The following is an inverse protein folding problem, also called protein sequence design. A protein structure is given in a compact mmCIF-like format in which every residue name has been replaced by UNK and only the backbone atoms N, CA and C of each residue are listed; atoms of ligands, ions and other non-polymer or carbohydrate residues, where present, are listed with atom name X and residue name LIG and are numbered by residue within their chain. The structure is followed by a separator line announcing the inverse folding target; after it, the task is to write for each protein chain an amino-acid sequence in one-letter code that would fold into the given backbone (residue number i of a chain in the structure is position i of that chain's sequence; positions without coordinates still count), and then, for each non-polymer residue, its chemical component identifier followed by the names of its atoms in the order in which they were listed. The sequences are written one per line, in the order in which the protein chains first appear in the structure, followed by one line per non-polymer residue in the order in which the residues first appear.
data_IF_865714209500
#
_entry.id   IF_865714209500
#
_cell.length_a   1.000
_cell.length_b   1.000
_cell.length_c   1.000
_cell.angle_alpha   90.00
_cell.angle_beta   90.00
_cell.angle_gamma   90.00
#
_symmetry.space_group_name_H-M   'P 1'
#
loop_
_entity.id
_entity.type
_entity.pdbx_description
1 polymer ?
#
# COMPACT_ATOMS: atom_id res chain seq x y z
N UNK A 1 17.20 7.77 -17.18
CA UNK A 1 18.01 7.56 -18.76
C UNK A 1 19.32 7.36 -18.34
N UNK A 2 19.99 6.70 -19.92
CA UNK A 2 20.79 7.00 -20.07
C UNK A 2 22.21 8.24 -20.88
N UNK A 3 22.95 8.52 -19.85
CA UNK A 3 23.71 10.07 -19.73
C UNK A 3 23.99 10.29 -21.57
N UNK A 4 24.38 9.07 -22.25
CA UNK A 4 24.53 9.44 -24.07
C UNK A 4 22.88 9.64 -24.54
N UNK A 5 21.85 8.74 -24.41
CA UNK A 5 20.79 9.15 -24.54
C UNK A 5 20.66 11.07 -24.29
N UNK A 6 20.53 10.77 -23.37
CA UNK A 6 19.80 12.76 -22.86
C UNK A 6 20.98 13.62 -23.43
N UNK A 7 22.39 13.32 -23.47
CA UNK A 7 23.16 14.23 -24.37
C UNK A 7 22.83 14.42 -26.09
N UNK A 8 22.51 13.02 -26.68
CA UNK A 8 21.70 13.29 -27.89
C UNK A 8 20.82 13.71 -28.39
N UNK A 9 19.41 13.97 -27.33
CA UNK A 9 18.54 14.53 -27.10
C UNK A 9 18.65 15.84 -26.73
N UNK A 10 19.40 16.73 -26.51
CA UNK A 10 19.77 18.01 -25.89
C UNK A 10 19.11 18.15 -24.41
N UNK A 11 18.47 17.16 -23.41
CA UNK A 11 18.60 16.73 -22.14
C UNK A 11 19.62 16.74 -21.23
N UNK A 12 19.95 17.09 -19.91
CA UNK A 12 20.74 17.31 -19.16
C UNK A 12 21.04 16.45 -18.14
N UNK A 13 21.92 15.54 -18.26
CA UNK A 13 22.63 14.22 -17.86
C UNK A 13 22.42 14.46 -16.49
N UNK A 14 23.07 15.44 -15.80
CA UNK A 14 23.01 15.68 -14.35
C UNK A 14 21.85 15.92 -13.68
N UNK A 15 20.44 16.83 -14.20
CA UNK A 15 19.09 16.73 -13.68
C UNK A 15 18.31 15.57 -13.78
N UNK A 16 17.26 15.07 -12.84
CA UNK A 16 16.06 14.39 -13.39
C UNK A 16 15.25 15.30 -14.03
N UNK A 17 14.77 15.00 -15.25
CA UNK A 17 14.08 15.31 -16.00
C UNK A 17 12.90 14.38 -16.38
N UNK A 18 13.27 13.08 -15.87
CA UNK A 18 12.75 12.07 -16.23
C UNK A 18 11.09 12.10 -17.19
N UNK A 19 10.64 12.82 -16.20
CA UNK A 19 9.14 12.99 -16.00
C UNK A 19 8.91 14.91 -16.72
N UNK A 20 9.61 15.13 -17.40
CA UNK A 20 9.34 16.39 -17.64
C UNK A 20 9.47 16.26 -19.37
N UNK A 21 8.38 17.14 -20.22
CA UNK A 21 8.26 17.42 -21.16
C UNK A 21 9.47 17.97 -22.07
N UNK A 22 10.69 18.09 -22.95
CA UNK A 22 10.93 19.05 -23.06
C UNK A 22 11.02 19.41 -24.14
N UNK A 23 10.29 18.82 -25.47
CA UNK A 23 10.22 19.14 -26.51
C UNK A 23 8.41 19.87 -26.73
N UNK A 24 7.51 19.75 -26.34
CA UNK A 24 6.42 20.04 -25.44
C UNK A 24 5.32 19.13 -26.95
N UNK A 25 5.63 18.04 -27.01
CA UNK A 25 4.60 17.09 -27.74
C UNK A 25 4.02 16.07 -26.22
N UNK A 26 3.44 16.56 -25.29
CA UNK A 26 3.14 15.83 -24.14
C UNK A 26 3.79 14.28 -23.88
N UNK A 27 4.78 14.11 -24.19
CA UNK A 27 5.04 12.44 -24.21
C UNK A 27 6.36 12.74 -23.42
N UNK A 28 6.73 12.99 -21.68
CA UNK A 28 7.25 12.50 -20.90
C UNK A 28 9.47 12.03 -21.37
N UNK A 29 10.24 12.41 -21.24
CA UNK A 29 11.64 12.14 -22.13
C UNK A 29 11.65 11.23 -21.96
N UNK A 30 11.25 9.85 -20.01
CA UNK A 30 11.45 8.76 -20.22
C UNK A 30 10.64 7.87 -21.30
N UNK A 31 9.28 8.07 -21.74
CA UNK A 31 8.64 7.50 -22.39
C UNK A 31 9.12 7.86 -24.03
N UNK A 32 9.86 8.36 -24.19
CA UNK A 32 10.47 8.45 -25.29
C UNK A 32 12.11 7.59 -25.38
N UNK A 33 12.20 7.91 -24.22
CA UNK A 33 13.52 6.71 -23.87
C UNK A 33 13.01 5.37 -24.19
N UNK A 34 11.93 5.26 -23.50
CA UNK A 34 11.18 3.93 -24.28
C UNK A 34 10.86 3.37 -25.03
N UNK A 35 10.22 4.26 -25.56
CA UNK A 35 10.02 4.05 -27.90
C UNK A 35 11.35 4.05 -28.53
N UNK A 36 12.34 4.47 -28.24
CA UNK A 36 13.80 4.53 -28.80
C UNK A 36 14.08 3.48 -28.81
N UNK A 37 14.16 2.44 -27.87
CA UNK A 37 14.30 1.12 -27.66
C UNK A 37 13.68 0.17 -28.16
N UNK A 38 14.30 -0.51 -29.38
CA UNK A 38 14.40 -1.71 -30.61
C UNK A 38 13.62 -2.99 -29.37
N UNK A 39 13.98 -3.29 -28.50
CA UNK A 39 14.21 -4.00 -27.43
C UNK A 39 13.99 -3.59 -25.46
N UNK A 40 13.39 -3.03 -25.79
CA UNK A 40 12.67 -2.83 -24.09
C UNK A 40 11.95 -3.79 -23.24
N UNK A 41 11.89 -4.24 -22.25
CA UNK A 41 11.27 -5.41 -21.67
C UNK A 41 9.77 -4.94 -21.25
N UNK A 42 9.10 -5.80 -21.30
CA UNK A 42 7.65 -5.93 -21.09
C UNK A 42 7.23 -5.83 -19.57
N UNK A 43 8.23 -6.44 -19.33
CA UNK A 43 7.98 -6.59 -17.13
C UNK A 43 8.98 -6.01 -16.88
N UNK A 44 9.52 -4.71 -16.86
CA UNK A 44 9.86 -3.36 -16.43
C UNK A 44 8.68 -2.63 -16.21
N UNK A 45 8.87 -2.33 -14.50
CA UNK A 45 7.37 -1.28 -14.21
C UNK A 45 8.69 -0.45 -13.16
N UNK A 46 8.91 1.06 -14.16
CA UNK A 46 10.00 2.17 -13.19
C UNK A 46 9.46 2.74 -11.94
N UNK A 47 8.27 2.76 -11.98
CA UNK A 47 7.31 3.91 -10.44
C UNK A 47 7.03 2.47 -9.32
N UNK A 48 6.85 0.84 -9.70
CA UNK A 48 6.51 -0.17 -8.78
C UNK A 48 4.76 0.29 -8.93
N UNK A 49 4.03 0.67 -9.39
CA UNK A 49 2.94 1.01 -9.42
C UNK A 49 1.86 -0.11 -10.06
N UNK A 50 2.56 -1.28 -10.25
CA UNK A 50 2.06 -2.58 -11.07
C UNK A 50 1.71 -2.27 -12.46
N UNK A 51 2.14 -1.46 -13.13
CA UNK A 51 1.77 -1.53 -14.36
C UNK A 51 3.07 -1.44 -15.31
N UNK A 52 3.89 -1.78 -16.41
CA UNK A 52 4.43 -2.31 -17.06
C UNK A 52 4.97 -1.03 -18.18
N UNK A 53 6.15 -0.49 -17.93
CA UNK A 53 6.42 0.91 -18.78
C UNK A 53 5.92 0.98 -19.77
N UNK A 54 6.50 -0.11 -20.80
CA UNK A 54 5.77 -0.64 -21.93
C UNK A 54 4.35 -0.26 -22.19
N UNK A 55 3.27 -0.95 -21.35
CA UNK A 55 1.82 -0.70 -21.37
C UNK A 55 1.83 0.82 -21.00
N UNK A 56 1.97 1.70 -20.16
CA UNK A 56 1.98 3.00 -19.93
C UNK A 56 2.22 3.58 -21.22
N UNK A 57 3.35 3.69 -21.70
CA UNK A 57 3.80 4.47 -22.87
C UNK A 57 2.39 4.18 -23.99
N UNK A 58 2.22 3.05 -23.93
CA UNK A 58 1.29 2.53 -25.25
C UNK A 58 -0.17 3.97 -25.02
N UNK A 59 -0.50 3.65 -23.56
CA UNK A 59 -1.48 4.06 -23.28
C UNK A 59 -1.42 5.51 -22.89
N UNK A 60 -0.68 6.11 -22.75
CA UNK A 60 0.29 7.93 -22.43
C UNK A 60 -0.13 7.81 -20.81
N UNK A 61 -0.08 6.71 -20.09
CA UNK A 61 0.75 7.23 -18.56
C UNK A 61 2.20 7.54 -18.46
N UNK A 62 2.41 7.61 -17.25
CA UNK A 62 3.58 7.85 -17.07
C UNK A 62 4.34 7.29 -16.41
N UNK A 63 5.57 6.41 -17.12
CA UNK A 63 5.87 5.43 -16.09
C UNK A 63 7.20 5.72 -15.19
N UNK A 64 7.30 6.93 -14.66
CA UNK A 64 8.39 7.20 -13.51
C UNK A 64 7.18 8.03 -12.53
N UNK A 65 6.14 8.13 -12.48
CA UNK A 65 4.57 8.45 -11.26
C UNK A 65 3.81 7.54 -11.03
N UNK A 66 3.83 6.78 -10.19
CA UNK A 66 2.81 6.19 -9.53
C UNK A 66 1.47 7.01 -9.57
N UNK A 67 1.03 5.99 -10.58
CA UNK A 67 -0.56 6.88 -11.03
C UNK A 67 -1.43 5.54 -11.44
N UNK A 68 -1.34 4.49 -10.94
CA UNK A 68 -1.80 3.38 -10.73
C UNK A 68 -3.30 3.52 -10.30
N UNK A 69 -3.76 4.59 -9.10
CA UNK A 69 -4.72 5.09 -8.42
C UNK A 69 -5.35 6.21 -9.26
N UNK A 70 -5.06 6.64 -10.22
CA UNK A 70 -5.47 8.29 -10.96
C UNK A 70 -6.38 7.24 -11.82
N UNK A 71 -7.51 8.36 -12.16
CA UNK A 71 -8.40 7.99 -13.08
C UNK A 71 -7.83 8.90 -14.29
N UNK A 72 -7.28 8.24 -15.18
CA UNK A 72 -6.90 9.41 -16.54
C UNK A 72 -7.84 9.92 -17.29
N UNK A 73 -8.90 8.89 -17.71
CA UNK A 73 -10.31 9.84 -18.61
C UNK A 73 -11.21 9.92 -17.51
N UNK A 74 -12.00 9.71 -16.23
CA UNK A 74 -12.32 10.64 -15.14
C UNK A 74 -14.18 9.40 -15.29
N UNK A 75 -13.68 8.24 -15.65
CA UNK A 75 -14.98 7.47 -15.43
C UNK A 75 -15.19 6.62 -14.53
N UNK A 76 -14.29 7.18 -13.25
CA UNK A 76 -13.84 6.57 -12.54
C UNK A 76 -13.37 4.94 -12.04
N UNK A 77 -12.83 4.60 -13.14
CA UNK A 77 -11.82 3.12 -12.77
C UNK A 77 -10.45 4.02 -12.75
N UNK A 78 -9.55 3.48 -11.95
CA UNK A 78 -8.19 3.64 -12.34
C UNK A 78 -7.06 3.13 -12.97
N UNK A 79 -6.00 3.70 -13.28
CA UNK A 79 -4.83 3.26 -14.52
C UNK A 79 -4.75 1.58 -14.30
N UNK A 80 -4.51 1.45 -13.02
CA UNK A 80 -4.17 -0.32 -12.90
C UNK A 80 -5.22 -1.24 -13.30
N UNK A 81 -6.82 -0.91 -12.63
CA UNK A 81 -8.06 -1.56 -12.91
C UNK A 81 -7.82 -1.56 -14.26
N UNK A 82 -7.96 -0.40 -15.52
CA UNK A 82 -8.13 -0.40 -16.61
C UNK A 82 -6.89 -1.74 -17.08
N UNK A 83 -5.48 -1.23 -16.69
CA UNK A 83 -4.25 -2.04 -17.45
C UNK A 83 -5.03 -4.12 -17.21
N UNK A 84 -5.26 -3.90 -16.12
CA UNK A 84 -6.12 -5.66 -15.51
C UNK A 84 -7.08 -5.96 -16.56
N UNK A 85 -7.57 -4.90 -16.65
CA UNK A 85 -9.20 -5.23 -17.56
C UNK A 85 -8.71 -5.56 -18.93
N UNK A 86 -7.71 -4.83 -19.26
CA UNK A 86 -6.96 -4.51 -20.78
C UNK A 86 -8.11 -3.66 -21.18
N UNK A 87 -8.57 -2.81 -20.53
CA UNK A 87 -9.04 -1.91 -21.17
C UNK A 87 -8.36 -0.42 -21.72
N UNK A 88 -8.64 0.58 -22.85
CA UNK A 88 -7.28 1.85 -22.42
C UNK A 88 -8.22 2.85 -21.42
N UNK A 89 -7.01 3.61 -20.76
CA UNK A 89 -7.20 4.24 -20.02
C UNK A 89 -7.53 5.98 -20.25
N UNK A 90 -7.22 5.80 -21.40
CA UNK A 90 -7.98 7.64 -21.67
C UNK A 90 -9.45 7.41 -22.44
N UNK A 91 -10.25 6.47 -22.48
CA UNK A 91 -11.06 5.68 -23.75
C UNK A 91 -12.36 5.62 -22.16
N UNK A 92 -12.88 6.71 -21.65
CA UNK A 92 -14.35 6.26 -21.21
C UNK A 92 -15.00 5.84 -21.23
N UNK A 93 -15.71 5.36 -22.93
CA UNK A 93 -16.86 4.30 -23.37
C UNK A 93 -16.13 2.82 -23.15
N UNK A 94 -14.72 2.43 -22.52
CA UNK A 94 -14.82 0.94 -22.95
C UNK A 94 -14.73 0.38 -21.13
N UNK A 95 -14.72 1.27 -20.06
CA UNK A 95 -15.25 0.98 -18.85
C UNK A 95 -16.16 0.28 -19.37
N UNK A 96 -16.30 -0.65 -19.16
CA UNK A 96 -18.26 -1.89 -19.11
C UNK A 96 -17.53 -3.15 -18.55
N UNK A 97 -17.06 -3.62 -17.75
CA UNK A 97 -16.56 -4.61 -16.88
C UNK A 97 -17.09 -4.78 -15.66
N UNK A 98 -17.15 -3.07 -15.08
CA UNK A 98 -17.61 -3.07 -13.66
C UNK A 98 -18.99 -2.58 -13.72
N UNK A 99 -19.98 -2.18 -14.94
CA UNK A 99 -21.30 -1.73 -14.82
C UNK A 99 -21.91 -2.99 -15.12
N UNK A 100 -22.72 -3.26 -14.22
CA UNK A 100 -23.88 -4.52 -14.37
C UNK A 100 -25.27 -2.98 -14.84
N UNK A 101 -25.53 -3.14 -16.28
CA UNK A 101 -26.57 -2.66 -16.71
C UNK A 101 -27.47 -3.14 -17.15
N UNK A 102 -28.04 -4.50 -16.38
CA UNK A 102 -28.99 -5.22 -16.97
C UNK A 102 -29.90 -5.27 -17.93
N UNK A 103 -29.21 -4.90 -19.48
CA UNK A 103 -29.70 -5.01 -20.59
C UNK A 103 -29.46 -6.58 -20.81
N UNK A 104 -28.66 -7.26 -20.54
CA UNK A 104 -28.62 -8.54 -20.40
C UNK A 104 -29.30 -9.53 -19.58
N UNK A 105 -30.12 -10.19 -19.92
CA UNK A 105 -31.79 -10.60 -18.93
C UNK A 105 -30.67 -12.30 -18.35
N UNK A 106 -29.46 -12.68 -18.66
CA UNK A 106 -28.66 -13.87 -18.50
C UNK A 106 -27.36 -13.52 -18.29
N UNK A 107 -26.86 -12.71 -18.54
CA UNK A 107 -25.08 -12.29 -18.03
C UNK A 107 -25.22 -10.99 -17.24
N UNK A 108 -24.94 -11.13 -15.91
CA UNK A 108 -24.87 -9.74 -15.45
C UNK A 108 -23.40 -9.20 -14.71
N UNK A 109 -23.04 -8.89 -15.55
CA UNK A 109 -21.84 -8.11 -15.66
C UNK A 109 -20.43 -9.35 -15.01
N UNK A 110 -20.60 -10.87 -15.14
CA UNK A 110 -19.81 -11.94 -15.14
C UNK A 110 -19.50 -12.26 -14.05
N UNK A 111 -20.18 -11.02 -12.69
CA UNK A 111 -20.19 -11.42 -11.54
C UNK A 111 -20.67 -12.79 -11.65
N UNK A 112 -20.66 -14.02 -9.94
CA UNK A 112 -21.12 -14.94 -9.86
C UNK A 112 -22.42 -14.38 -8.56
N UNK A 113 -23.45 -14.46 -9.28
CA UNK A 113 -25.00 -14.51 -7.93
C UNK A 113 -25.21 -15.91 -7.34
N UNK A 114 -25.21 -15.48 -6.08
CA UNK A 114 -25.99 -16.28 -5.15
C UNK A 114 -27.10 -15.88 -5.00
N UNK A 115 -28.56 -16.81 -5.06
CA UNK A 115 -30.24 -16.21 -4.74
C UNK A 115 -30.34 -16.90 -3.44
N UNK A 116 -30.33 -16.61 -2.78
CA UNK A 116 -31.72 -17.21 -1.58
C UNK A 116 -33.28 -16.76 -1.01
N UNK A 117 -34.16 -17.59 -0.48
CA UNK A 117 -35.10 -17.06 0.08
C UNK A 117 -36.18 -17.57 -0.93
N UNK A 118 -37.22 -17.49 -0.67
CA UNK A 118 -38.69 -18.26 -2.04
C UNK A 118 -38.71 -16.75 -2.78
N UNK A 119 -38.17 -15.42 -2.98
CA UNK A 119 -38.56 -14.67 -3.73
C UNK A 119 -37.61 -14.40 -5.16
N UNK A 120 -38.04 -13.75 -5.96
CA UNK A 120 -37.32 -13.70 -7.13
C UNK A 120 -36.25 -12.44 -7.52
N UNK A 121 -35.39 -12.57 -7.63
CA UNK A 121 -34.44 -11.14 -7.95
C UNK A 121 -34.11 -11.71 -9.71
N UNK A 122 -34.73 -10.77 -10.69
CA UNK A 122 -34.86 -10.91 -12.32
C UNK A 122 -33.98 -9.75 -12.99
N UNK A 123 -33.60 -9.50 -13.88
CA UNK A 123 -32.58 -8.53 -15.22
C UNK A 123 -34.39 -7.95 -16.04
N UNK A 124 -34.29 -7.20 -16.24
CA UNK A 124 -35.22 -6.55 -16.92
C UNK A 124 -34.68 -5.67 -17.82
N UNK A 125 -34.18 -6.19 -19.14
CA UNK A 125 -33.99 -4.99 -20.02
C UNK A 125 -34.61 -4.03 -20.82
N UNK A 126 -34.53 -2.80 -20.91
CA UNK A 126 -35.48 -1.83 -21.31
C UNK A 126 -36.41 -1.24 -20.35
N UNK A 127 -36.77 -2.17 -19.17
CA UNK A 127 -37.38 -1.42 -18.16
C UNK A 127 -37.11 -0.65 -17.10
N UNK A 128 -35.55 -0.35 -17.24
CA UNK A 128 -34.99 1.28 -15.59
C UNK A 128 -35.28 2.52 -16.68
N UNK A 129 -34.44 3.13 -16.16
CA UNK A 129 -34.20 4.81 -16.31
C UNK A 129 -33.39 4.75 -17.77
N UNK A 130 -34.41 6.16 -18.64
CA UNK A 130 -34.13 6.38 -19.81
C UNK A 130 -33.98 4.80 -20.60
N UNK A 131 -34.50 4.06 -20.43
CA UNK A 131 -34.81 2.76 -20.95
C UNK A 131 -34.10 2.12 -21.52
N UNK A 132 -32.98 1.73 -19.92
CA UNK A 132 -31.95 1.00 -19.70
C UNK A 132 -32.63 -0.32 -19.06
N UNK A 133 -31.94 -1.16 -18.22
CA UNK A 133 -32.09 -2.31 -17.51
C UNK A 133 -32.58 -1.78 -16.42
N UNK A 134 -33.10 -2.81 -15.71
CA UNK A 134 -33.19 -2.94 -14.43
C UNK A 134 -33.25 -4.27 -13.65
N UNK A 135 -32.54 -5.04 -12.31
CA UNK A 135 -32.66 -5.73 -11.77
C UNK A 135 -33.96 -5.49 -10.53
N UNK A 136 -34.79 -6.64 -10.57
CA UNK A 136 -35.80 -6.22 -9.65
C UNK A 136 -36.05 -7.55 -8.36
N UNK A 137 -36.64 -7.23 -7.48
CA UNK A 137 -36.85 -8.19 -6.80
C UNK A 137 -38.18 -8.09 -5.90
N UNK A 138 -39.33 -9.30 -6.50
CA UNK A 138 -40.95 -9.29 -6.04
C UNK A 138 -41.03 -10.90 -6.03
N UNK A 139 -42.63 -11.02 -5.32
CA UNK A 139 -42.95 -12.63 -4.82
C UNK A 139 -42.37 -13.05 -3.86
N UNK A 140 -41.62 -12.01 -3.29
CA UNK A 140 -41.18 -13.01 -1.85
C UNK A 140 -42.91 -12.98 -0.73
N UNK A 141 -43.05 -14.69 -0.58
CA UNK A 141 -44.07 -14.61 1.13
C UNK A 141 -43.81 -13.26 2.09
N UNK A 142 -45.02 -13.15 1.93
CA UNK A 142 -45.43 -12.14 3.46
C UNK A 142 -44.57 -12.29 4.40
N UNK A 143 -44.00 -11.64 5.24
CA UNK A 143 -43.22 -11.43 6.31
C UNK A 143 -41.75 -12.17 6.18
N UNK A 144 -41.32 -12.54 4.69
CA UNK A 144 -39.81 -13.72 4.35
C UNK A 144 -39.22 -12.38 3.66
N UNK A 145 -38.27 -12.85 3.58
CA UNK A 145 -36.94 -11.87 2.66
C UNK A 145 -36.43 -13.18 1.57
N UNK A 146 -35.77 -12.22 0.75
CA UNK A 146 -34.53 -12.90 -0.52
C UNK A 146 -33.96 -12.26 -0.59
N UNK A 147 -32.32 -12.79 -0.68
CA UNK A 147 -31.43 -12.11 -0.89
C UNK A 147 -30.78 -12.51 -2.24
N UNK A 148 -30.14 -11.78 -2.79
CA UNK A 148 -29.02 -12.31 -3.80
C UNK A 148 -27.75 -11.81 -3.20
N UNK A 149 -26.77 -12.46 -3.49
CA UNK A 149 -25.59 -11.84 -3.16
C UNK A 149 -24.03 -12.41 -4.17
N UNK A 150 -23.17 -11.81 -4.07
CA UNK A 150 -21.98 -11.82 -4.92
C UNK A 150 -20.81 -11.89 -3.96
N UNK A 151 -20.12 -12.62 -4.19
CA UNK A 151 -18.34 -12.26 -3.74
C UNK A 151 -17.67 -11.39 -4.71
N UNK A 152 -16.56 -10.40 -4.23
CA UNK A 152 -15.83 -9.77 -4.52
C UNK A 152 -14.82 -9.59 -4.39
N UNK A 153 -13.37 -9.29 -5.01
CA UNK A 153 -12.18 -8.72 -4.55
C UNK A 153 -11.89 -7.83 -4.58
N UNK A 154 -11.58 -6.45 -4.01
CA UNK A 154 -12.01 -4.96 -4.37
C UNK A 154 -10.59 -4.63 -4.19
N UNK A 155 -9.79 -3.69 -4.83
CA UNK A 155 -8.76 -2.82 -5.06
C UNK A 155 -8.49 -2.07 -4.07
N UNK A 156 -10.34 -1.68 -3.58
CA UNK A 156 -10.56 -0.33 -2.68
C UNK A 156 -11.18 0.26 -4.17
N UNK A 157 -12.22 1.19 -3.73
CA UNK A 157 -13.27 2.09 -4.33
C UNK A 157 -14.39 2.63 -4.38
N UNK A 158 -15.49 1.86 -4.69
CA UNK A 158 -16.76 2.09 -4.43
C UNK A 158 -17.93 1.30 -4.96
N UNK A 159 -18.86 1.02 -4.08
CA UNK A 159 -20.25 0.03 -4.92
C UNK A 159 -21.38 1.43 -4.84
N UNK A 160 -21.67 1.52 -6.72
CA UNK A 160 -22.80 2.95 -6.60
C UNK A 160 -23.94 1.97 -6.99
N UNK A 161 -25.36 2.58 -7.47
CA UNK A 161 -26.47 2.02 -8.00
C UNK A 161 -27.21 2.96 -7.95
N UNK A 162 -28.57 2.80 -8.79
CA UNK A 162 -29.89 3.45 -8.09
C UNK A 162 -30.69 2.35 -7.89
N UNK A 163 -31.24 3.41 -6.90
CA UNK A 163 -32.67 2.34 -6.11
C UNK A 163 -33.48 2.89 -6.31
N UNK A 164 -34.63 1.66 -6.40
CA UNK A 164 -36.60 2.40 -6.45
C UNK A 164 -37.10 1.34 -5.15
N UNK A 165 -37.78 1.85 -4.43
CA UNK A 165 -38.40 0.53 -3.96
C UNK A 165 -40.08 1.50 -3.55
N UNK A 166 -40.57 0.36 -3.36
CA UNK A 166 -42.33 0.83 -3.85
C UNK A 166 -42.99 -0.06 -2.10
N UNK A 167 -43.15 0.44 -0.89
CA UNK A 167 -44.12 0.25 -0.40
C UNK A 167 -43.08 -1.26 0.68
N UNK A 168 -42.07 -1.82 0.38
CA UNK A 168 -41.26 -2.59 1.07
C UNK A 168 -39.70 -2.27 1.29
N UNK A 169 -38.96 -3.21 1.88
CA UNK A 169 -37.60 -2.81 2.44
C UNK A 169 -36.73 -4.08 1.81
N UNK A 170 -35.86 -2.92 0.78
CA UNK A 170 -34.53 -3.28 0.09
C UNK A 170 -32.88 -2.74 1.41
N UNK A 171 -32.33 -3.64 1.80
CA UNK A 171 -31.25 -3.92 2.32
C UNK A 171 -30.27 -3.78 1.40
N UNK A 172 -29.26 -2.86 1.34
CA UNK A 172 -27.44 -3.46 1.10
C UNK A 172 -26.75 -3.26 2.05
N UNK A 173 -26.06 -4.58 1.72
CA UNK A 173 -24.36 -4.88 3.10
C UNK A 173 -23.54 -5.55 2.54
N UNK A 174 -22.74 -5.49 3.11
CA UNK A 174 -21.18 -5.64 2.63
C UNK A 174 -20.45 -6.44 4.14
N UNK A 175 -20.22 -7.72 4.00
CA UNK A 175 -19.85 -8.32 4.90
C UNK A 175 -21.07 -8.65 6.12
N UNK A 176 -22.17 -8.51 5.65
CA UNK A 176 -22.93 -8.52 6.37
C UNK A 176 -23.48 -7.55 7.08
N UNK A 177 -22.66 -6.22 7.05
CA UNK A 177 -23.53 -5.02 7.90
C UNK A 177 -23.83 -4.47 6.67
N UNK A 178 -25.18 -3.44 7.45
CA UNK A 178 -25.82 -3.24 7.40
C UNK A 178 -25.20 -1.62 6.51
N UNK A 179 -25.11 -1.61 4.93
CA UNK A 179 -24.58 -0.35 4.81
C UNK A 179 -25.81 1.10 4.06
N UNK A 180 -27.13 0.51 3.84
CA UNK A 180 -28.21 1.11 3.13
C UNK A 180 -29.50 0.33 3.31
N UNK A 181 -30.36 1.02 3.72
CA UNK A 181 -31.83 0.71 4.30
C UNK A 181 -33.14 1.40 3.77
N UNK A 182 -33.64 0.92 3.10
CA UNK A 182 -34.98 1.62 2.54
C UNK A 182 -35.79 0.99 2.48
N UNK A 183 -36.78 1.42 3.39
CA UNK A 183 -38.37 0.93 3.78
C UNK A 183 -39.43 2.01 3.72
N UNK A 184 -39.08 3.12 3.06
CA UNK A 184 -40.22 4.16 2.20
C UNK A 184 -40.17 3.53 0.86
N UNK A 185 -41.55 4.36 0.25
CA UNK A 185 -41.04 4.99 -1.11
C UNK A 185 -39.86 5.66 -1.51
N UNK A 186 -39.06 5.00 -2.18
CA UNK A 186 -37.98 5.85 -2.95
C UNK A 186 -37.96 5.99 -4.27
N UNK A 187 -38.15 6.78 -4.88
CA UNK A 187 -37.82 6.79 -6.54
C UNK A 187 -36.60 6.99 -7.03
N UNK A 188 -36.16 6.14 -7.32
CA UNK A 188 -35.02 6.18 -8.69
C UNK A 188 -33.54 7.23 -7.85
N UNK A 189 -33.23 6.84 -6.55
CA UNK A 189 -32.06 7.45 -5.96
C UNK A 189 -30.91 6.78 -6.75
N UNK A 190 -29.75 7.87 -6.65
CA UNK A 190 -28.53 7.52 -6.64
C UNK A 190 -27.88 7.32 -5.65
N UNK A 191 -27.13 5.75 -5.07
CA UNK A 191 -26.85 5.45 -3.82
C UNK A 191 -25.21 5.09 -4.27
N UNK A 192 -24.35 5.14 -2.78
CA UNK A 192 -22.97 5.35 -2.93
C UNK A 192 -22.66 4.56 -1.89
N UNK A 193 -21.28 3.91 -1.86
CA UNK A 193 -20.87 2.77 -0.49
C UNK A 193 -19.44 3.02 -0.89
N UNK A 194 -18.36 2.66 0.47
CA UNK A 194 -17.26 2.83 -0.21
C UNK A 194 -17.09 1.03 0.29
N UNK A 195 -16.19 0.43 -0.97
CA UNK A 195 -15.70 -0.65 -1.03
C UNK A 195 -14.26 -0.58 0.08
N UNK A 196 -14.02 -1.37 0.46
CA UNK A 196 -12.37 -1.27 1.32
C UNK A 196 -11.71 -2.42 0.47
N UNK A 197 -10.22 -2.18 0.44
CA UNK A 197 -9.79 -3.54 -0.16
C UNK A 197 -9.71 -4.94 0.59
N UNK A 198 -9.80 -5.73 -0.80
CA UNK A 198 -10.02 -6.95 -0.19
C UNK A 198 -11.28 -7.99 -0.48
N UNK A 199 -11.49 -8.64 -0.26
CA UNK A 199 -12.14 -9.83 -0.18
C UNK A 199 -14.03 -9.44 0.52
N UNK A 200 -14.49 -9.13 -0.42
CA UNK A 200 -16.10 -8.73 0.32
C UNK A 200 -17.44 -9.22 -0.13
N UNK A 201 -18.40 -9.69 0.66
CA UNK A 201 -19.77 -10.57 0.29
C UNK A 201 -20.61 -9.11 -0.24
N UNK A 202 -21.08 -8.70 -1.08
CA UNK A 202 -22.07 -7.78 -1.75
C UNK A 202 -23.34 -8.35 -1.13
N UNK A 203 -24.28 -7.63 -0.83
CA UNK A 203 -25.53 -8.46 -0.77
C UNK A 203 -26.37 -7.77 -0.85
N UNK A 204 -27.94 -7.73 -1.48
CA UNK A 204 -29.38 -7.26 -1.49
C UNK A 204 -30.27 -7.99 -0.72
N UNK A 205 -31.06 -7.85 -0.06
CA UNK A 205 -32.07 -8.11 1.12
C UNK A 205 -33.31 -7.28 0.37
N UNK A 206 -34.17 -8.33 0.20
CA UNK A 206 -35.73 -7.79 -0.09
C UNK A 206 -36.34 -8.39 0.74
N UNK A 207 -37.28 -7.66 1.76
CA UNK A 207 -37.61 -7.86 2.58
C UNK A 207 -39.28 -7.48 2.56
N UNK A 208 -40.48 -8.57 2.45
CA UNK A 208 -41.87 -8.24 2.37
C UNK A 208 -42.66 -7.50 3.42
N UNK A 209 -42.96 -6.68 3.41
CA UNK A 209 -43.93 -6.11 4.53
C UNK A 209 -45.16 -7.36 5.70
N UNK A 210 -45.60 -7.44 6.42
CA UNK A 210 -46.31 -8.24 6.85
C UNK A 210 -47.60 -7.99 6.58
N UNK A 211 -47.93 -6.76 6.06
CA UNK A 211 -49.27 -6.15 5.53
C UNK A 211 -49.71 -6.28 4.30
N UNK A 212 -50.97 -6.15 4.27
CA UNK A 212 -51.34 -6.25 2.54
C UNK A 212 -51.58 -5.30 1.90
N UNK A 213 -50.85 -4.86 1.10
CA UNK A 213 -50.97 -3.40 0.29
C UNK A 213 -51.23 -3.72 -0.78
N UNK A 214 -52.51 -2.73 -1.58
CA UNK A 214 -53.16 -3.36 -2.88
C UNK A 214 -52.24 -2.66 -3.68
N UNK A 215 -51.14 -3.23 -4.42
CA UNK A 215 -50.25 -2.88 -5.27
C UNK A 215 -49.08 -3.80 -5.62
N UNK A 216 -48.39 -3.62 -6.75
CA UNK A 216 -47.24 -4.53 -6.95
C UNK A 216 -45.78 -3.84 -6.57
N UNK A 217 -46.03 -4.66 -5.06
CA UNK A 217 -44.81 -4.20 -4.22
C UNK A 217 -43.44 -4.88 -4.81
N UNK A 218 -42.56 -3.91 -5.24
CA UNK A 218 -41.10 -4.56 -5.86
C UNK A 218 -40.28 -3.24 -5.39
N UNK A 219 -38.85 -4.15 -5.25
CA UNK A 219 -37.75 -3.09 -5.24
C UNK A 219 -36.66 -3.50 -6.35
N UNK A 220 -35.90 -2.33 -7.21
CA UNK A 220 -35.50 -2.53 -8.15
C UNK A 220 -34.22 -1.88 -8.00
N UNK A 221 -32.94 -2.21 -8.44
CA UNK A 221 -31.60 -1.63 -8.38
C UNK A 221 -31.16 -1.55 -10.26
N UNK A 222 -31.09 -0.49 -10.43
CA UNK A 222 -30.25 -0.01 -11.68
C UNK A 222 -28.89 0.59 -11.58
N UNK A 223 -28.13 0.00 -13.19
CA UNK A 223 -26.52 0.88 -12.99
C UNK A 223 -25.76 0.55 -11.88
N UNK A 224 -25.92 -0.85 -11.79
CA UNK A 224 -24.91 -1.48 -10.69
C UNK A 224 -23.67 -1.58 -11.14
N UNK A 225 -23.02 -0.71 -10.24
CA UNK A 225 -20.97 -0.68 -10.25
C UNK A 225 -20.59 -0.76 -9.08
N UNK A 226 -19.36 -1.81 -9.37
CA UNK A 226 -18.81 -2.67 -8.57
C UNK A 226 -17.53 -2.20 -8.81
N UNK A 227 -16.51 -1.77 -8.06
CA UNK A 227 -14.88 -1.39 -8.15
C UNK A 227 -14.35 -2.38 -7.84
N UNK A 228 -14.27 -3.74 -8.62
CA UNK A 228 -13.88 -4.98 -8.20
C UNK A 228 -13.70 -6.21 -9.29
N UNK A 229 -13.15 -6.59 -9.97
CA UNK A 229 -13.09 -7.71 -10.68
C UNK A 229 -14.22 -9.08 -10.76
N UNK A 230 -15.01 -9.65 -11.35
CA UNK A 230 -15.08 -10.61 -11.46
C UNK A 230 -14.49 -11.93 -11.12
N UNK A 231 -15.30 -12.75 -10.59
CA UNK A 231 -14.31 -14.41 -10.25
C UNK A 231 -15.32 -15.23 -10.57
N UNK A 232 -15.00 -15.50 -12.10
CA UNK A 232 -15.79 -15.99 -13.42
C UNK A 232 -16.01 -17.42 -13.04
N UNK A 233 -15.25 -18.31 -12.78
CA UNK A 233 -15.80 -19.84 -12.11
C UNK A 233 -15.70 -20.30 -11.18
N UNK A 234 -15.66 -18.76 -9.89
CA UNK A 234 -15.82 -19.15 -8.34
C UNK A 234 -15.17 -20.26 -8.12
N UNK A 235 -13.66 -19.95 -8.13
CA UNK A 235 -12.90 -20.84 -7.27
C UNK A 235 -12.12 -20.27 -6.69
N UNK A 236 -12.63 -18.62 -6.20
CA UNK A 236 -12.03 -17.72 -5.11
C UNK A 236 -11.15 -16.88 -5.86
N UNK A 237 -10.47 -17.09 -6.64
CA UNK A 237 -9.16 -15.96 -7.47
C UNK A 237 -10.34 -15.06 -8.66
N UNK A 238 -9.96 -13.79 -8.34
CA UNK A 238 -9.81 -12.81 -9.64
C UNK A 238 -9.68 -13.37 -10.85
N UNK A 239 -10.49 -12.57 -11.74
CA UNK A 239 -10.37 -12.88 -13.44
C UNK A 239 -9.02 -12.06 -13.69
N UNK A 240 -8.74 -10.94 -13.31
CA UNK A 240 -7.67 -10.30 -12.86
C UNK A 240 -6.67 -10.74 -12.75
N UNK A 241 -6.02 -11.32 -11.49
CA UNK A 241 -4.95 -11.99 -11.14
C UNK A 241 -5.07 -13.20 -11.75
N UNK A 242 -5.87 -14.50 -12.70
CA UNK A 242 -5.77 -15.12 -12.93
C UNK A 242 -4.84 -14.65 -14.07
N UNK A 243 -5.32 -13.89 -15.03
CA UNK A 243 -4.89 -13.51 -16.14
C UNK A 243 -3.75 -13.02 -16.41
N UNK A 244 -3.57 -12.44 -15.32
CA UNK A 244 -1.48 -11.54 -15.31
C UNK A 244 -0.78 -12.60 -14.75
N UNK A 245 -0.93 -13.86 -14.49
CA UNK A 245 -0.04 -14.40 -13.73
C UNK A 245 -0.03 -15.73 -14.70
N UNK A 246 -1.16 -16.19 -15.10
CA UNK A 246 -1.65 -17.42 -16.16
C UNK A 246 -2.20 -17.17 -17.67
N UNK A 247 -2.56 -16.05 -18.01
CA UNK A 247 -3.01 -15.51 -19.08
C UNK A 247 -3.97 -16.20 -19.53
N UNK A 248 -4.89 -16.80 -18.26
CA UNK A 248 -5.89 -17.63 -18.34
C UNK A 248 -7.26 -17.44 -17.51
N UNK A 249 -8.47 -16.69 -18.24
CA UNK A 249 -9.70 -16.32 -17.20
C UNK A 249 -10.46 -17.36 -16.48
N UNK A 250 -10.14 -18.58 -16.93
CA UNK A 250 -10.60 -20.07 -16.05
C UNK A 250 -9.67 -20.52 -15.40
N UNK A 251 -8.43 -20.56 -14.70
CA UNK A 251 -7.98 -21.25 -14.53
C UNK A 251 -8.10 -21.79 -13.07
N UNK A 252 -8.99 -23.05 -13.30
CA UNK A 252 -9.81 -23.87 -12.44
C UNK A 252 -8.80 -24.45 -10.98
N UNK A 253 -8.97 -23.28 -10.15
CA UNK A 253 -8.13 -23.35 -9.10
C UNK A 253 -8.64 -24.32 -7.69
N UNK A 254 -9.81 -24.78 -8.29
CA UNK A 254 -10.38 -26.34 -7.40
C UNK A 254 -9.29 -27.81 -8.03
N UNK A 255 -8.89 -27.39 -8.80
CA UNK A 255 -8.17 -27.99 -9.79
C UNK A 255 -6.79 -27.91 -10.03
N UNK A 256 -6.62 -26.39 -10.07
CA UNK A 256 -4.69 -26.04 -9.40
C UNK A 256 -4.16 -27.32 -8.23
N UNK A 257 -2.65 -26.85 -8.51
CA UNK A 257 -2.74 -27.65 -7.02
C UNK A 257 -1.83 -26.57 -6.35
N UNK A 258 -2.99 -26.76 -5.01
CA UNK A 258 -3.17 -25.63 -3.76
C UNK A 258 -1.83 -25.62 -3.02
N UNK A 259 -1.14 -26.56 -3.06
CA UNK A 259 0.04 -26.35 -2.79
C UNK A 259 1.34 -25.98 -3.35
N UNK A 260 0.85 -25.92 -5.25
CA UNK A 260 2.29 -24.69 -5.57
C UNK A 260 2.27 -23.24 -4.95
N UNK A 261 4.12 -23.52 -4.74
CA UNK A 261 4.49 -22.35 -4.24
C UNK A 261 5.05 -22.02 -4.90
N UNK A 262 5.21 -21.36 -6.05
CA UNK A 262 6.14 -21.05 -7.65
C UNK A 262 7.61 -20.42 -6.97
N UNK A 263 7.47 -19.35 -5.89
CA UNK A 263 8.71 -18.40 -6.16
C UNK A 263 9.52 -19.22 -4.47
N UNK A 264 8.76 -20.12 -3.96
CA UNK A 264 9.26 -20.50 -2.72
C UNK A 264 9.41 -20.00 -1.31
N UNK A 265 8.58 -18.67 -1.37
CA UNK A 265 8.35 -17.89 -0.45
C UNK A 265 7.69 -18.08 0.78
N UNK A 266 7.08 -19.46 0.68
CA UNK A 266 6.04 -20.00 1.78
C UNK A 266 4.63 -19.89 1.75
N UNK A 267 4.45 -18.83 1.14
CA UNK A 267 2.91 -18.60 0.38
C UNK A 267 2.78 -19.57 -0.95
N UNK A 268 1.48 -20.38 -1.07
CA UNK A 268 1.05 -21.09 -2.35
C UNK A 268 0.78 -19.83 -3.02
N UNK A 269 0.74 -19.81 -4.34
CA UNK A 269 -0.17 -18.95 -5.76
C UNK A 269 -1.38 -18.75 -5.10
N UNK A 270 -2.33 -19.62 -4.52
CA UNK A 270 -3.80 -19.48 -4.18
C UNK A 270 -3.71 -17.87 -2.94
N UNK A 271 -2.72 -18.41 -2.15
CA UNK A 271 -2.45 -17.66 -1.00
C UNK A 271 -2.01 -15.84 -1.36
N UNK A 272 -0.99 -15.75 -2.27
CA UNK A 272 -0.82 -14.94 -3.11
C UNK A 272 -1.94 -14.60 -4.22
N UNK A 273 -2.42 -15.33 -5.00
CA UNK A 273 -3.44 -14.58 -5.22
C UNK A 273 -4.66 -14.00 -4.24
N UNK A 274 -5.03 -14.44 -2.59
CA UNK A 274 -5.73 -14.10 -1.88
C UNK A 274 -5.07 -12.40 -0.72
N UNK A 275 -3.63 -12.27 -1.47
CA UNK A 275 -3.10 -11.44 -0.78
C UNK A 275 -2.67 -10.17 -1.56
N UNK A 276 -3.21 -10.53 -3.17
CA UNK A 276 -2.50 -9.72 -3.91
C UNK A 276 -1.35 -9.51 -4.78
N UNK A 277 -0.32 -10.35 -4.14
CA UNK A 277 0.60 -10.62 -4.61
C UNK A 277 1.12 -11.03 -5.49
N UNK A 278 2.35 -11.53 -5.85
CA UNK A 278 2.83 -11.91 -7.15
C UNK A 278 3.50 -13.76 -6.93
N UNK A 279 2.86 -14.50 -7.67
CA UNK A 279 3.07 -15.78 -7.41
C UNK A 279 4.67 -16.37 -8.20
N UNK A 280 5.17 -15.42 -8.65
CA UNK A 280 6.50 -15.56 -9.48
C UNK A 280 7.39 -14.85 -8.74
N UNK A 281 7.08 -13.99 -7.35
CA UNK A 281 8.35 -13.10 -6.63
C UNK A 281 7.85 -13.25 -5.31
N UNK A 282 8.85 -13.54 -4.21
CA UNK A 282 8.99 -13.93 -2.75
C UNK A 282 8.90 -12.66 -2.40
N UNK A 283 9.28 -11.08 -2.66
CA UNK A 283 8.75 -9.44 -2.67
C UNK A 283 8.45 -9.03 -3.92
N UNK A 284 7.26 -9.14 -3.52
CA UNK A 284 6.40 -8.27 -4.63
C UNK A 284 6.45 -7.30 -5.27
N UNK A 285 6.49 -6.11 -4.28
CA UNK A 285 6.66 -4.62 -4.11
C UNK A 285 8.24 -4.45 -4.12
N UNK A 286 9.22 -5.34 -4.12
CA UNK A 286 10.70 -5.17 -3.77
C UNK A 286 11.40 -3.95 -2.69
N UNK A 287 10.28 -3.45 -1.80
CA UNK A 287 10.68 -2.89 -0.61
C UNK A 287 11.56 -3.83 0.40
N UNK A 288 12.23 -5.31 0.27
CA UNK A 288 13.15 -5.82 1.13
C UNK A 288 12.19 -6.46 2.03
N UNK A 289 10.87 -6.43 2.14
CA UNK A 289 10.21 -6.84 2.94
C UNK A 289 9.52 -8.54 2.28
N UNK A 290 9.80 -9.88 2.61
CA UNK A 290 8.76 -10.81 1.60
C UNK A 290 7.65 -10.82 1.98
N UNK A 291 6.55 -11.05 0.96
CA UNK A 291 5.44 -11.49 0.75
C UNK A 291 4.75 -12.67 2.16
N UNK A 292 4.94 -13.31 2.25
CA UNK A 292 5.05 -14.11 3.54
C UNK A 292 4.84 -13.49 4.88
N UNK A 293 5.66 -12.50 5.68
CA UNK A 293 6.15 -12.02 6.63
C UNK A 293 4.93 -10.54 6.40
N UNK A 294 4.92 -10.32 5.36
CA UNK A 294 3.79 -9.00 5.36
C UNK A 294 2.45 -9.47 5.48
N UNK A 295 2.24 -10.47 4.62
CA UNK A 295 0.63 -11.29 4.74
C UNK A 295 0.69 -11.69 6.36
N UNK A 296 2.06 -11.66 7.22
CA UNK A 296 1.18 -12.30 8.67
C UNK A 296 1.69 -11.54 9.26
N UNK A 297 1.61 -10.25 8.88
CA UNK A 297 1.72 -8.58 9.72
C UNK A 297 1.08 -7.98 9.53
N UNK A 298 0.22 -8.02 8.60
CA UNK A 298 -0.60 -7.36 8.16
C UNK A 298 -0.19 -5.60 7.43
N UNK A 299 0.91 -6.01 6.65
CA UNK A 299 1.15 -4.98 5.47
C UNK A 299 1.05 -5.43 4.24
N UNK A 300 1.13 -5.02 3.04
CA UNK A 300 0.59 -4.84 1.58
C UNK A 300 1.79 -5.45 0.93
N UNK A 301 1.49 -6.68 0.72
CA UNK A 301 2.62 -7.35 -0.48
C UNK A 301 2.52 -6.79 -1.64
N UNK A 302 1.88 -6.09 -2.02
CA UNK A 302 1.80 -5.36 -3.48
C UNK A 302 1.91 -3.56 -3.55
N UNK A 303 2.78 -3.37 -2.23
CA UNK A 303 2.92 -1.77 -2.27
C UNK A 303 3.88 -1.84 -1.15
N UNK A 304 4.89 -1.06 -1.83
CA UNK A 304 6.39 -0.44 -1.55
C UNK A 304 6.13 0.50 -0.20
N UNK A 305 5.81 -0.12 0.92
CA UNK A 305 5.26 0.46 2.18
C UNK A 305 6.20 0.37 3.38
N UNK A 306 7.71 0.06 3.16
CA UNK A 306 9.24 0.02 3.70
C UNK A 306 8.82 1.16 5.14
N UNK A 307 9.06 1.97 4.72
CA UNK A 307 8.71 3.36 5.39
C UNK A 307 7.69 3.44 6.02
N UNK A 308 6.33 2.84 6.22
CA UNK A 308 5.11 3.34 6.88
C UNK A 308 5.60 2.96 8.09
N UNK A 309 4.45 2.71 9.18
CA UNK A 309 3.86 2.56 10.45
C UNK A 309 2.60 1.66 10.49
N UNK A 310 2.32 0.59 10.17
CA UNK A 310 0.98 -0.19 9.79
C UNK A 310 0.46 -0.28 11.49
N UNK A 311 0.96 -0.34 12.22
CA UNK A 311 0.85 -0.77 13.42
C UNK A 311 0.27 0.11 14.50
N UNK A 312 0.96 1.46 14.00
CA UNK A 312 1.17 2.97 14.86
C UNK A 312 2.02 3.12 15.95
N UNK A 313 2.78 1.99 16.36
CA UNK A 313 3.75 1.97 17.36
C UNK A 313 5.00 2.92 17.04
N UNK A 314 5.23 3.35 15.74
CA UNK A 314 5.86 4.40 15.82
C UNK A 314 7.77 3.56 15.28
N UNK A 315 7.76 1.94 14.43
CA UNK A 315 8.39 1.91 14.41
C UNK A 315 8.15 1.51 13.21
N UNK A 316 9.20 1.55 11.97
CA UNK A 316 8.17 1.28 10.59
C UNK A 316 8.53 -0.14 10.22
N UNK A 317 7.68 -0.47 9.21
CA UNK A 317 7.40 -1.71 8.75
C UNK A 317 8.84 -2.93 8.50
N UNK A 318 9.98 -2.32 7.54
CA UNK A 318 10.83 -2.74 7.69
C UNK A 318 11.76 -2.79 8.82
N UNK A 319 11.75 -2.22 9.73
CA UNK A 319 12.48 -2.08 11.06
C UNK A 319 12.25 -3.48 11.84
N UNK A 320 10.82 -3.52 12.02
CA UNK A 320 9.82 -4.72 12.06
C UNK A 320 10.00 -6.18 11.54
N UNK A 321 10.16 -5.81 10.43
CA UNK A 321 10.95 -7.14 9.63
C UNK A 321 12.45 -7.25 10.37
N UNK A 322 13.49 -6.48 10.40
CA UNK A 322 14.63 -6.66 10.16
C UNK A 322 14.81 -7.58 11.92
N UNK A 323 13.82 -6.67 13.14
CA UNK A 323 13.56 -7.34 14.44
C UNK A 323 13.27 -8.80 14.61
N UNK A 324 12.10 -8.99 13.63
CA UNK A 324 11.83 -10.29 13.32
C UNK A 324 12.94 -11.36 12.77
N UNK A 325 14.07 -11.18 12.28
CA UNK A 325 15.00 -11.60 11.65
C UNK A 325 15.81 -12.36 12.63
N UNK A 326 16.11 -13.35 13.23
CA UNK A 326 17.10 -14.09 14.11
C UNK A 326 18.21 -13.98 13.52
N UNK A 327 18.47 -14.07 12.38
CA UNK A 327 19.81 -14.41 11.72
C UNK A 327 20.36 -12.53 10.69
N UNK A 328 19.62 -11.71 10.82
CA UNK A 328 19.71 -10.69 9.86
C UNK A 328 21.19 -10.24 9.78
N UNK A 329 21.66 -9.82 8.83
CA UNK A 329 23.57 -9.69 9.00
C UNK A 329 23.83 -8.68 9.39
N UNK A 330 24.97 -8.14 10.08
CA UNK A 330 25.14 -6.94 10.90
C UNK A 330 26.16 -6.21 9.78
N UNK A 331 26.06 -6.31 8.33
CA UNK A 331 26.77 -5.64 7.63
C UNK A 331 25.72 -5.32 6.25
N UNK A 332 24.31 -5.38 6.14
CA UNK A 332 23.56 -4.89 5.60
C UNK A 332 23.29 -3.50 5.91
N UNK A 333 23.49 -2.60 5.13
CA UNK A 333 23.25 -0.49 4.50
C UNK A 333 22.46 -0.59 3.98
N UNK A 334 21.07 -0.58 4.32
CA UNK A 334 19.93 -0.62 3.07
C UNK A 334 19.96 0.97 2.39
N UNK A 335 20.09 2.21 3.24
CA UNK A 335 20.12 3.63 2.38
C UNK A 335 21.91 3.85 2.52
N UNK A 336 23.01 3.07 2.65
CA UNK A 336 23.93 3.11 2.56
C UNK A 336 24.77 4.33 2.72
N UNK A 337 24.09 4.60 4.28
CA UNK A 337 24.75 6.18 4.98
C UNK A 337 25.80 5.42 5.90
N UNK A 338 26.16 4.41 5.83
CA UNK A 338 27.69 3.63 6.48
C UNK A 338 27.27 3.69 8.08
N UNK A 339 25.95 3.41 8.10
CA UNK A 339 25.40 2.75 9.29
C UNK A 339 24.49 1.21 9.23
N UNK A 340 25.01 0.51 9.67
CA UNK A 340 24.51 -1.13 9.00
C UNK A 340 22.81 -1.19 9.97
N UNK A 341 21.98 -1.55 9.08
CA UNK A 341 20.74 -1.47 9.64
C UNK A 341 20.15 -2.35 11.43
N UNK A 342 20.81 -2.78 11.45
CA UNK A 342 21.00 -3.59 12.70
C UNK A 342 21.27 -2.59 14.00
N UNK A 343 22.29 -2.05 13.34
CA UNK A 343 22.63 -0.84 14.71
C UNK A 343 21.88 -0.10 14.55
N UNK A 344 21.32 0.54 13.72
CA UNK A 344 20.66 1.77 13.26
C UNK A 344 18.71 1.41 13.72
N UNK A 345 18.55 0.40 14.16
CA UNK A 345 17.34 -0.16 14.25
C UNK A 345 17.25 -0.04 15.85
N UNK A 346 18.35 -1.20 16.28
CA UNK A 346 18.58 -0.98 17.87
C UNK A 346 18.92 -0.03 18.82
N UNK A 347 19.11 1.37 17.67
CA UNK A 347 19.30 2.91 18.34
C UNK A 347 17.80 3.58 17.94
N UNK A 348 16.52 2.97 17.39
CA UNK A 348 15.39 3.79 17.03
C UNK A 348 15.54 4.77 15.75
N UNK A 349 16.73 4.37 15.34
CA UNK A 349 17.09 5.16 13.95
C UNK A 349 16.32 4.36 12.58
N UNK A 350 15.76 4.69 11.56
CA UNK A 350 15.17 4.36 10.20
C UNK A 350 16.28 3.84 9.41
N UNK A 351 16.48 2.79 9.22
CA UNK A 351 17.95 1.97 8.29
C UNK A 351 17.13 2.24 6.95
N UNK A 352 15.74 2.97 6.12
CA UNK A 352 15.69 3.00 5.32
C UNK A 352 15.45 4.43 4.73
N UNK A 353 16.12 5.21 5.80
CA UNK A 353 16.30 6.98 5.51
C UNK A 353 18.10 7.11 5.78
N UNK A 354 18.72 7.96 4.79
CA UNK A 354 20.14 8.52 4.78
C UNK A 354 19.75 9.57 6.21
N UNK A 355 20.52 9.13 7.43
CA UNK A 355 20.54 9.86 8.53
C UNK A 355 21.91 9.94 9.30
N UNK A 356 22.62 9.50 8.87
CA UNK A 356 23.90 9.34 9.25
C UNK A 356 25.01 10.92 9.61
N UNK A 357 24.26 12.47 9.13
CA UNK A 357 24.50 13.52 9.55
C UNK A 357 23.10 14.20 10.12
N UNK A 358 22.19 13.82 10.67
CA UNK A 358 21.16 14.36 11.52
C UNK A 358 22.06 13.67 12.81
N UNK A 359 21.24 14.35 13.96
CA UNK A 359 21.88 14.74 15.55
C UNK A 359 20.27 14.68 16.53
N UNK A 360 20.00 13.15 16.08
CA UNK A 360 19.22 12.59 16.88
C UNK A 360 18.45 13.09 18.34
N UNK A 361 19.64 12.76 19.35
CA UNK A 361 19.52 13.73 20.08
C UNK A 361 19.90 15.39 20.43
N UNK A 362 20.49 15.60 19.92
CA UNK A 362 20.67 17.23 19.84
C UNK A 362 21.85 17.53 20.65
N UNK A 363 22.90 16.83 20.47
CA UNK A 363 23.97 17.34 21.16
C UNK A 363 25.19 17.92 21.06
N UNK A 364 24.87 17.84 19.60
CA UNK A 364 26.14 18.19 18.43
C UNK A 364 27.22 17.10 17.59
N UNK A 365 26.61 15.97 18.38
CA UNK A 365 27.44 14.87 16.86
C UNK A 365 26.36 13.95 16.52
N UNK A 366 26.98 13.87 14.81
CA UNK A 366 25.87 13.21 13.85
C UNK A 366 25.74 11.81 14.20
N UNK A 367 24.86 11.06 14.21
CA UNK A 367 24.17 9.62 14.39
C UNK A 367 25.71 8.70 13.50
N UNK A 368 26.25 8.54 12.40
CA UNK A 368 27.50 8.29 12.18
C UNK A 368 28.60 8.28 12.84
N UNK A 369 28.82 9.44 13.52
CA UNK A 369 30.01 9.59 14.62
C UNK A 369 29.70 9.24 15.77
N UNK A 370 28.16 9.12 16.35
CA UNK A 370 28.08 8.01 17.26
C UNK A 370 27.91 6.37 17.60
N UNK A 371 27.83 6.13 16.08
CA UNK A 371 28.38 4.37 15.32
C UNK A 371 29.43 4.71 15.39
N UNK A 372 30.56 5.25 14.59
CA UNK A 372 31.87 5.31 15.02
C UNK A 372 32.41 5.31 16.38
N UNK A 373 32.20 5.71 16.91
CA UNK A 373 32.61 6.35 18.52
C UNK A 373 32.32 5.22 19.39
N UNK A 374 30.62 4.37 19.50
CA UNK A 374 30.19 3.45 20.48
C UNK A 374 29.40 4.48 20.85
N UNK A 375 29.04 5.23 20.98
CA UNK A 375 27.84 6.00 21.69
C UNK A 375 26.36 5.85 20.87
N UNK A 376 25.44 6.71 22.18
CA UNK A 376 23.95 6.02 22.10
C UNK A 376 23.39 7.14 21.03
N UNK A 377 22.92 7.26 20.06
CA UNK A 377 22.52 8.54 19.23
C UNK A 377 21.39 9.17 20.44
N UNK A 378 20.19 8.06 21.09
CA UNK A 378 19.22 8.58 21.64
C UNK A 378 19.32 9.40 22.96
N UNK A 379 20.98 9.82 23.02
CA UNK A 379 21.61 9.76 24.77
C UNK A 379 22.25 11.02 24.41
N UNK A 380 21.37 12.30 25.02
CA UNK A 380 22.50 13.13 25.28
C UNK A 380 24.28 13.36 25.86
N UNK A 381 24.84 13.16 25.05
CA UNK A 381 26.12 13.19 26.04
C UNK A 381 27.07 14.86 25.76
N UNK A 382 26.33 14.96 27.02
CA UNK A 382 26.79 16.29 27.30
C UNK A 382 28.32 16.26 28.01
N UNK A 383 29.09 15.33 27.42
CA UNK A 383 30.36 14.91 28.51
C UNK A 383 31.22 14.24 27.21
N UNK A 384 31.77 14.93 26.25
CA UNK A 384 32.81 14.15 25.44
C UNK A 384 33.96 14.59 26.30
N UNK A 385 35.18 13.19 26.05
CA UNK A 385 36.35 13.63 27.06
C UNK A 385 37.11 14.29 25.80
N UNK A 386 36.98 14.41 24.76
CA UNK A 386 37.68 15.13 23.51
C UNK A 386 37.44 16.96 23.62
N UNK A 387 35.82 17.02 24.37
CA UNK A 387 35.70 18.67 24.27
C UNK A 387 35.85 19.13 25.80
N UNK A 388 36.57 18.78 26.64
CA UNK A 388 37.22 19.07 28.26
C UNK A 388 38.32 19.24 28.18
N UNK A 389 38.75 20.40 28.44
CA UNK A 389 39.77 20.86 28.65
C UNK A 389 39.91 21.13 29.82
N UNK A 390 40.77 20.52 30.51
CA UNK A 390 41.18 20.68 32.38
C UNK A 390 41.87 22.08 32.38
N UNK A 391 41.08 22.84 33.18
CA UNK A 391 41.48 23.94 33.17
C UNK A 391 41.97 24.82 34.36
N UNK A 392 41.76 23.89 36.03
CA UNK A 392 42.39 23.67 37.08
C UNK A 392 42.06 22.36 37.79
N UNK A 393 43.53 22.56 38.55
CA UNK A 393 43.34 21.45 40.00
C UNK A 393 43.59 21.81 41.09
N UNK A 394 42.49 21.42 41.93
CA UNK A 394 42.49 22.01 43.35
C UNK A 394 42.75 20.44 44.02
N UNK A 395 43.83 20.78 44.99
CA UNK A 395 44.01 19.59 45.72
C UNK A 395 44.06 20.38 47.35
N UNK A 396 42.99 19.37 47.91
CA UNK A 396 42.64 19.29 49.05
C UNK A 396 42.33 17.88 49.32
N UNK A 397 43.46 17.02 49.81
CA UNK A 397 42.34 15.18 50.06
C UNK A 397 42.25 14.60 49.14
N UNK A 398 41.85 15.20 47.79
CA UNK A 398 41.23 14.87 46.49
C UNK A 398 41.74 15.39 45.62
N UNK A 399 42.04 14.53 44.54
CA UNK A 399 42.37 15.58 43.49
C UNK A 399 40.87 16.20 42.58
N UNK A 400 40.69 17.24 42.77
CA UNK A 400 39.41 17.26 41.63
C UNK A 400 40.03 18.43 40.50
N UNK A 401 39.15 18.14 39.58
CA UNK A 401 40.10 19.13 38.44
C UNK A 401 38.57 19.63 37.73
N UNK A 402 38.61 21.08 37.28
CA UNK A 402 37.86 21.84 36.98
C UNK A 402 37.65 21.66 35.47
N UNK A 403 37.05 21.22 34.40
CA UNK A 403 37.03 21.34 32.95
C UNK A 403 36.33 22.21 32.28
N UNK A 404 36.71 22.66 31.41
CA UNK A 404 35.80 23.47 30.43
C UNK A 404 34.94 22.56 29.19
N UNK A 405 33.93 22.82 29.21
CA UNK A 405 33.35 22.62 27.31
C UNK A 405 34.01 23.50 26.81
N UNK A 406 34.71 23.02 25.25
CA UNK A 406 34.92 24.01 24.54
C UNK A 406 33.94 24.46 24.03
N UNK A 407 32.52 24.11 23.79
CA UNK A 407 32.01 24.44 22.83
C UNK A 407 30.94 25.42 23.06
N UNK A 408 30.27 24.68 24.63
CA UNK A 408 29.22 25.41 25.36
C UNK A 408 29.67 26.26 25.97
N UNK A 409 31.27 26.28 26.51
CA UNK A 409 31.42 26.90 27.87
C UNK A 409 31.41 26.73 29.42
N UNK A 410 30.55 25.88 29.29
CA UNK A 410 29.96 25.37 31.04
C UNK A 410 31.59 24.73 31.45
N UNK A 411 31.25 25.10 33.20
CA UNK A 411 32.42 24.33 33.84
C UNK A 411 31.76 23.03 34.88
N UNK A 412 32.54 21.66 34.22
CA UNK A 412 32.13 20.92 35.18
C UNK A 412 33.05 20.36 36.45
N UNK A 413 33.19 19.96 37.26
CA UNK A 413 33.92 19.59 38.69
C UNK A 413 34.07 17.69 38.72
N UNK A 414 35.19 17.25 38.64
CA UNK A 414 35.48 15.81 38.59
C UNK A 414 36.51 15.53 39.29
N UNK A 415 36.40 13.91 39.67
CA UNK A 415 37.61 13.46 40.90
C UNK A 415 38.19 12.61 39.64
N UNK A 416 39.80 13.11 39.83
CA UNK A 416 40.56 12.59 39.18
C UNK A 416 41.07 11.76 40.33
N UNK A 417 41.13 10.95 40.09
CA UNK A 417 41.49 9.06 40.60
C UNK A 417 43.37 8.70 40.16
N UNK A 418 43.85 8.42 41.05
CA UNK A 418 45.42 8.19 41.33
C UNK A 418 46.30 7.39 40.24
N UNK A 419 45.09 7.04 39.31
CA UNK A 419 45.59 5.97 38.16
C UNK A 419 45.56 6.48 36.78
N UNK A 420 45.77 8.04 36.85
CA UNK A 420 45.97 8.38 35.20
C UNK A 420 47.13 8.18 34.79
N UNK A 421 47.53 6.95 33.98
CA UNK A 421 48.81 7.15 33.42
C UNK A 421 48.46 7.97 32.41
N UNK A 422 49.52 9.17 32.23
CA UNK A 422 49.86 10.35 31.17
C UNK A 422 50.49 9.51 30.30
N UNK A 423 49.95 9.10 29.38
CA UNK A 423 50.85 8.87 27.86
C UNK A 423 50.32 9.06 26.50
N UNK A 424 50.92 9.95 26.06
CA UNK A 424 50.81 10.04 24.65
C UNK A 424 49.61 10.86 24.00
N UNK A 425 48.33 10.18 23.68
CA UNK A 425 46.93 10.72 23.70
C UNK A 425 46.22 10.24 24.48
N UNK A 426 45.19 11.22 25.02
CA UNK A 426 44.11 10.83 26.27
C UNK A 426 44.46 10.21 27.69
N UNK A 427 43.56 11.05 28.52
CA UNK A 427 43.56 10.53 29.44
C UNK A 427 42.46 9.91 29.55
N UNK A 428 42.26 8.86 29.85
CA UNK A 428 41.58 8.16 30.33
C UNK A 428 40.83 7.99 31.65
N UNK A 429 39.52 8.56 31.83
CA UNK A 429 38.82 8.90 33.26
C UNK A 429 37.74 7.33 32.82
N UNK A 430 37.80 6.62 33.97
CA UNK A 430 36.89 5.31 34.37
C UNK A 430 35.93 6.46 34.88
N UNK A 431 35.15 6.73 34.56
CA UNK A 431 33.95 7.31 35.32
C UNK A 431 32.89 6.55 35.93
N UNK A 432 33.15 5.98 37.28
CA UNK A 432 32.54 5.61 38.10
C UNK A 432 31.11 6.29 38.71
N UNK A 433 30.37 6.53 38.06
CA UNK A 433 29.06 7.71 38.16
C UNK A 433 29.73 9.15 38.53
N UNK A 434 29.37 9.77 37.52
CA UNK A 434 29.44 10.91 37.64
C UNK A 434 27.50 11.20 37.96
N UNK A 435 27.85 12.12 39.29
CA UNK A 435 26.40 12.53 39.70
C UNK A 435 26.41 14.22 39.30
N UNK A 436 25.62 14.89 38.46
CA UNK A 436 25.70 16.50 38.28
C UNK A 436 25.48 17.20 39.15
N UNK A 437 26.60 18.12 39.78
CA UNK A 437 26.00 18.87 40.87
C UNK A 437 26.37 20.54 39.41
N UNK A 438 24.91 21.07 39.27
CA UNK A 438 25.12 22.46 38.66
C UNK A 438 25.59 23.15 39.42
N UNK A 439 26.23 24.30 39.51
CA UNK A 439 26.79 25.87 40.25
C UNK A 439 26.19 26.87 39.60
#
# INVERSE_FOLDING_TARGET
MPDLWEVAHQLNPVEDDADKDADGDKINNFSEFILSQESYSDTIDTDNDGMPDLWEVAHQLNPVEDDATKDADNDGESNLEEFLAQTDPQNNADAQFFLVDFNDAINLGGYYWRYEGQGQWKAFPGLGRQGGGRWRAWNTPYGQETKASTIVNSPGGKVSFYVEVWGDTLTFLIDGKVQGSWNTTVQQRKVEFDLPIGRHELAWVYSQKKTQHHGSNSVSVEKLYISALPDSDNDGVTDGWEYTYFENLETDFNTYDKALDQDNDGLTDIEEALAYSNPFKADSDQDGMPDLWEVTNKTDPGRYDRNEDADGDKINNFSEFILSQGNYSDTIDTDNDGMPDLWEVAHQLNPVEDDADKDADGDGTSNLEEFRTQTDPQIKVILSIKRLTLIKTVTWGASIGVMKDRVSGKLFLVLVGKEAVVGGHGILLMARKLRPVLL
#
